data_IF_378814475420
#
_entry.id   IF_378814475420
#
_cell.length_a   1.000
_cell.length_b   1.000
_cell.length_c   1.000
_cell.angle_alpha   90.00
_cell.angle_beta   90.00
_cell.angle_gamma   90.00
#
_symmetry.space_group_name_H-M   'P 1'
#
loop_
_entity.id
_entity.type
_entity.pdbx_description
1 polymer ?
#
# COMPACT_ATOMS: atom_id res chain seq x y z
N UNK A 1 32.77 -23.67 14.98
CA UNK A 1 31.35 -24.20 14.99
C UNK A 1 30.26 -23.22 14.58
N UNK A 2 29.68 -22.75 14.44
CA UNK A 2 28.52 -21.61 14.24
C UNK A 2 27.68 -21.93 15.34
N UNK A 3 27.71 -21.06 15.99
CA UNK A 3 26.91 -20.87 17.89
C UNK A 3 25.53 -20.96 17.06
N UNK A 4 24.82 -20.76 16.02
CA UNK A 4 23.52 -20.66 15.71
C UNK A 4 22.65 -21.98 14.99
N UNK A 5 23.87 -22.93 14.62
CA UNK A 5 23.36 -24.31 14.16
C UNK A 5 23.23 -24.93 15.62
N UNK A 6 23.63 -24.88 16.63
CA UNK A 6 23.80 -25.57 17.85
C UNK A 6 22.08 -24.96 18.60
N UNK A 7 21.74 -23.78 18.78
CA UNK A 7 20.70 -23.33 19.18
C UNK A 7 19.17 -23.34 18.43
N UNK A 8 19.14 -24.04 17.34
CA UNK A 8 18.26 -24.21 16.38
C UNK A 8 17.27 -24.83 17.28
N UNK A 9 17.62 -25.88 17.99
CA UNK A 9 16.62 -26.52 18.53
C UNK A 9 15.83 -26.20 19.78
N UNK A 10 16.00 -25.05 20.11
CA UNK A 10 15.62 -24.68 21.42
C UNK A 10 14.32 -23.89 21.55
N UNK A 11 13.10 -24.64 21.80
CA UNK A 11 12.03 -24.33 21.46
C UNK A 11 11.25 -22.61 21.67
N UNK A 12 12.25 -22.07 22.65
CA UNK A 12 12.36 -20.71 23.34
C UNK A 12 12.73 -19.79 22.23
N UNK A 13 13.97 -20.12 21.42
CA UNK A 13 14.63 -19.18 20.41
C UNK A 13 13.98 -19.24 19.50
N UNK A 14 12.60 -20.34 19.10
CA UNK A 14 11.92 -20.56 17.49
C UNK A 14 10.58 -19.48 18.14
N UNK A 15 9.99 -19.63 19.64
CA UNK A 15 8.97 -18.68 19.87
C UNK A 15 9.48 -17.06 19.28
N UNK A 16 10.87 -17.03 19.91
CA UNK A 16 11.16 -15.44 20.43
C UNK A 16 11.15 -15.22 18.67
N UNK A 17 11.63 -15.85 17.89
CA UNK A 17 11.66 -15.30 16.33
C UNK A 17 10.38 -15.83 15.61
N UNK A 18 9.78 -16.61 15.63
CA UNK A 18 8.24 -16.70 15.25
C UNK A 18 7.40 -15.71 15.63
N UNK A 19 7.49 -14.58 16.87
CA UNK A 19 6.34 -13.61 17.64
C UNK A 19 6.66 -12.27 16.37
N UNK A 20 8.06 -12.51 16.30
CA UNK A 20 8.09 -10.58 15.35
C UNK A 20 7.91 -11.38 13.94
N UNK A 21 8.55 -12.52 13.33
CA UNK A 21 8.05 -12.88 12.36
C UNK A 21 6.55 -12.75 11.63
N UNK A 22 5.82 -13.18 12.52
CA UNK A 22 3.93 -13.27 12.61
C UNK A 22 4.02 -11.36 12.95
N UNK A 23 4.65 -10.74 13.79
CA UNK A 23 4.06 -9.11 13.27
C UNK A 23 4.46 -8.37 12.19
N UNK A 24 5.46 -8.91 11.54
CA UNK A 24 5.95 -8.75 10.60
C UNK A 24 5.17 -9.15 9.08
N UNK A 25 4.93 -10.12 9.38
CA UNK A 25 4.25 -10.92 8.02
C UNK A 25 2.67 -9.84 8.23
N UNK A 26 1.77 -9.60 9.42
CA UNK A 26 0.75 -9.15 9.40
C UNK A 26 0.74 -7.76 9.02
N UNK A 27 2.22 -7.24 9.39
CA UNK A 27 2.24 -5.55 9.04
C UNK A 27 2.49 -5.54 7.59
N UNK A 28 3.26 -6.41 6.89
CA UNK A 28 3.01 -6.56 5.64
C UNK A 28 2.02 -6.71 4.63
N UNK A 29 0.98 -7.50 5.15
CA UNK A 29 -0.16 -7.85 4.63
C UNK A 29 -1.28 -6.26 4.78
N UNK A 30 -1.39 -5.21 5.77
CA UNK A 30 -2.07 -4.12 6.33
C UNK A 30 -1.25 -3.37 4.99
N UNK A 31 0.62 -2.96 5.40
CA UNK A 31 1.18 -2.13 4.11
C UNK A 31 0.67 -2.73 3.12
N UNK A 32 0.60 -3.63 2.53
CA UNK A 32 0.85 -3.92 1.07
C UNK A 32 -0.65 -3.28 0.67
N UNK A 33 -2.20 -3.37 1.42
CA UNK A 33 -3.59 -3.30 0.96
C UNK A 33 -3.34 -1.16 1.20
N UNK A 34 -2.32 -0.87 1.89
CA UNK A 34 -2.56 0.64 2.08
C UNK A 34 -1.82 1.20 0.99
N UNK A 35 -0.55 0.53 0.18
CA UNK A 35 -0.27 0.65 -0.85
C UNK A 35 -0.97 0.23 -2.22
N UNK A 36 -1.87 -0.51 -2.13
CA UNK A 36 -2.56 0.08 -3.50
C UNK A 36 -3.93 0.47 -2.94
N UNK A 37 -4.25 0.76 -1.97
CA UNK A 37 -5.11 1.65 -2.07
C UNK A 37 -4.84 3.18 -2.47
N UNK A 38 -3.44 3.67 -1.96
CA UNK A 38 -2.80 4.91 -2.31
C UNK A 38 -2.14 4.60 -4.20
N UNK A 39 -1.95 3.95 -4.47
CA UNK A 39 -2.11 3.59 -5.68
C UNK A 39 -2.87 3.64 -6.73
N UNK A 40 -4.16 3.10 -6.59
CA UNK A 40 -5.57 2.83 -6.65
C UNK A 40 -5.85 4.51 -6.71
N UNK A 41 -5.92 5.42 -6.08
CA UNK A 41 -6.08 6.88 -5.76
C UNK A 41 -5.35 7.74 -6.65
N UNK A 42 -3.73 7.02 -6.95
CA UNK A 42 -3.21 8.06 -8.12
C UNK A 42 -3.50 7.76 -8.52
N UNK A 43 -4.00 6.62 -9.53
CA UNK A 43 -4.34 6.47 -10.76
C UNK A 43 -5.80 7.26 -11.15
N UNK A 44 -6.57 7.55 -10.46
CA UNK A 44 -8.08 8.12 -10.39
C UNK A 44 -7.52 9.11 -10.90
N UNK A 45 -8.39 9.40 -12.29
CA UNK A 45 -8.50 10.72 -12.36
C UNK A 45 -6.91 11.09 -13.37
N UNK A 46 -6.27 10.18 -13.56
CA UNK A 46 -4.96 10.20 -14.07
C UNK A 46 -4.38 9.39 -15.16
N UNK A 47 -5.54 8.61 -15.78
CA UNK A 47 -4.58 7.53 -16.66
C UNK A 47 -4.02 8.04 -17.66
N UNK A 48 -2.70 7.65 -17.22
CA UNK A 48 -1.82 7.68 -18.39
C UNK A 48 -0.88 6.44 -18.27
N UNK A 49 -0.99 5.61 -20.16
CA UNK A 49 -1.25 4.20 -20.63
C UNK A 49 -0.29 3.76 -19.75
N UNK A 50 1.01 4.21 -19.74
CA UNK A 50 2.81 4.23 -19.63
C UNK A 50 2.18 3.47 -17.54
N UNK A 51 1.72 4.24 -16.59
CA UNK A 51 1.30 3.57 -15.20
C UNK A 51 0.29 2.99 -15.20
N UNK A 52 -0.87 2.74 -16.16
CA UNK A 52 -1.58 1.68 -15.90
C UNK A 52 -1.07 0.56 -16.54
N UNK A 53 -0.79 0.69 -17.08
CA UNK A 53 0.17 -1.01 -17.62
C UNK A 53 1.45 -1.35 -16.66
N UNK A 54 2.16 -0.60 -15.86
CA UNK A 54 2.59 -1.13 -15.11
C UNK A 54 1.60 -1.67 -14.05
N UNK A 55 0.47 -1.49 -13.76
CA UNK A 55 -0.67 -1.64 -12.96
C UNK A 55 -0.92 -3.24 -13.10
N UNK A 56 -1.00 -3.30 -14.72
CA UNK A 56 -1.85 -4.40 -14.70
C UNK A 56 -0.72 -5.57 -15.04
N UNK A 57 0.61 -5.04 -14.87
CA UNK A 57 1.62 -6.20 -14.90
C UNK A 57 1.94 -6.44 -13.75
N UNK A 58 1.23 -5.65 -12.48
CA UNK A 58 1.39 -6.36 -11.09
C UNK A 58 0.61 -7.02 -10.81
N UNK A 59 -1.06 -6.84 -11.27
CA UNK A 59 -2.04 -7.55 -11.17
C UNK A 59 -1.98 -8.99 -11.66
N UNK A 60 -1.39 -9.08 -12.77
CA UNK A 60 -1.18 -11.01 -13.40
C UNK A 60 -0.77 -11.61 -12.63
N UNK A 61 0.52 -11.35 -12.07
CA UNK A 61 1.58 -12.09 -11.30
C UNK A 61 2.77 -11.25 -10.30
N UNK A 62 2.66 -11.08 -8.94
CA UNK A 62 3.38 -10.17 -8.66
C UNK A 62 4.53 -10.87 -8.34
N UNK A 63 4.93 -12.37 -8.42
CA UNK A 63 6.43 -13.00 -8.34
C UNK A 63 6.59 -13.13 -9.93
N UNK A 64 5.77 -13.00 -11.11
CA UNK A 64 6.52 -13.33 -12.51
C UNK A 64 7.85 -12.36 -12.54
N UNK A 65 8.89 -12.48 -13.06
CA UNK A 65 9.59 -11.57 -13.56
C UNK A 65 9.19 -10.42 -14.51
N UNK A 66 9.82 -8.73 -14.58
CA UNK A 66 9.00 -8.57 -16.14
C UNK A 66 9.24 -8.67 -17.29
N UNK A 67 9.85 -9.85 -17.83
CA UNK A 67 9.81 -10.22 -19.17
C UNK A 67 8.95 -11.15 -19.40
N UNK A 68 8.32 -12.32 -17.96
CA UNK A 68 7.06 -13.12 -18.09
C UNK A 68 5.99 -12.75 -18.57
N UNK A 69 5.51 -11.52 -17.67
CA UNK A 69 4.52 -10.38 -17.39
C UNK A 69 4.23 -9.74 -18.71
N UNK A 70 5.21 -9.42 -19.14
CA UNK A 70 5.28 -8.71 -20.21
C UNK A 70 5.10 -9.71 -22.15
N UNK A 71 5.20 -10.77 -21.94
CA UNK A 71 5.03 -11.87 -22.54
C UNK A 71 3.39 -11.98 -22.85
N UNK A 72 3.18 -12.63 -21.48
CA UNK A 72 1.37 -12.88 -21.09
C UNK A 72 0.64 -11.85 -21.54
N UNK A 73 1.07 -10.47 -21.28
CA UNK A 73 0.25 -9.20 -21.41
C UNK A 73 0.46 -9.10 -23.01
N UNK A 74 1.01 -9.76 -23.72
CA UNK A 74 1.30 -9.48 -24.92
C UNK A 74 0.27 -10.67 -25.53
N UNK A 75 0.06 -11.66 -25.00
CA UNK A 75 -0.21 -12.61 -25.73
C UNK A 75 -1.78 -12.42 -25.33
N UNK A 76 -2.17 -12.05 -24.36
CA UNK A 76 -3.37 -11.48 -24.17
C UNK A 76 -3.90 -10.32 -24.49
N UNK A 77 -3.04 -9.36 -25.03
CA UNK A 77 -3.12 -8.45 -26.13
C UNK A 77 -3.68 -9.03 -27.18
N UNK A 78 -2.95 -9.79 -27.64
CA UNK A 78 -3.41 -10.36 -29.26
C UNK A 78 -4.84 -11.32 -29.45
N UNK A 79 -5.03 -11.80 -28.23
CA UNK A 79 -6.36 -12.62 -27.83
C UNK A 79 -7.58 -11.48 -27.82
N UNK A 80 -7.58 -10.31 -27.96
CA UNK A 80 -8.60 -9.67 -27.61
C UNK A 80 -8.81 -8.80 -28.84
N UNK A 81 -9.66 -8.82 -29.23
CA UNK A 81 -10.49 -8.70 -30.73
C UNK A 81 -10.88 -7.22 -30.86
N UNK A 82 -9.96 -6.09 -29.75
CA UNK A 82 -9.85 -4.50 -29.98
C UNK A 82 -8.68 -4.03 -29.73
N UNK A 83 -8.29 -2.73 -30.01
CA UNK A 83 -7.40 -1.94 -29.71
C UNK A 83 -6.64 -2.02 -28.57
N UNK A 84 -5.41 -1.68 -27.73
CA UNK A 84 -5.01 -1.74 -26.67
C UNK A 84 -5.51 -0.97 -25.23
N UNK A 85 -6.10 0.46 -26.48
CA UNK A 85 -6.84 2.03 -25.21
C UNK A 85 -7.95 0.97 -25.34
N UNK A 86 -9.03 0.35 -25.93
CA UNK A 86 -10.00 -0.09 -25.57
C UNK A 86 -10.13 -1.27 -24.77
N UNK A 87 -9.13 -2.22 -24.61
CA UNK A 87 -8.80 -3.43 -23.59
C UNK A 87 -8.37 -2.40 -22.23
N UNK A 88 -7.97 -1.47 -22.30
CA UNK A 88 -7.54 -0.81 -21.02
C UNK A 88 -8.34 0.18 -20.55
N UNK A 89 -10.02 0.50 -21.48
CA UNK A 89 -10.92 1.16 -20.81
C UNK A 89 -11.74 0.53 -20.33
N UNK A 90 -12.01 -0.77 -21.09
CA UNK A 90 -12.52 -2.08 -20.19
C UNK A 90 -12.16 -2.08 -18.96
N UNK A 91 -11.07 -2.45 -18.59
CA UNK A 91 -9.96 -3.26 -17.75
C UNK A 91 -10.08 -1.96 -16.61
N UNK A 92 -10.05 -0.69 -17.15
CA UNK A 92 -10.52 0.22 -15.88
C UNK A 92 -11.49 0.65 -15.28
N UNK A 93 -12.81 0.50 -16.28
CA UNK A 93 -14.24 0.38 -16.05
C UNK A 93 -14.38 -0.37 -14.85
N UNK A 94 -13.70 -2.15 -15.39
CA UNK A 94 -13.62 -3.08 -14.50
C UNK A 94 -13.23 -3.02 -13.12
N UNK A 95 -11.99 -2.66 -12.77
CA UNK A 95 -11.30 -2.90 -11.69
C UNK A 95 -11.23 -1.12 -11.06
N UNK A 96 -11.32 -0.17 -11.78
CA UNK A 96 -11.36 0.99 -11.30
C UNK A 96 -12.73 1.96 -11.37
N UNK A 97 -13.40 2.81 -10.51
CA UNK A 97 -14.72 3.16 -10.39
C UNK A 97 -14.64 4.68 -11.40
N UNK A 98 -14.36 4.24 -12.19
CA UNK A 98 -14.22 5.30 -13.43
C UNK A 98 -15.62 5.44 -13.97
N UNK A 99 -16.65 5.36 -13.19
CA UNK A 99 -18.26 5.51 -13.90
C UNK A 99 -18.24 6.82 -13.23
N UNK A 100 -17.68 7.86 -13.20
CA UNK A 100 -17.77 9.28 -12.51
C UNK A 100 -16.80 10.08 -12.11
N UNK A 101 -16.29 10.95 -13.14
CA UNK A 101 -15.45 11.75 -12.96
C UNK A 101 -15.64 12.87 -12.11
N UNK A 102 -17.52 12.99 -12.25
CA UNK A 102 -17.82 13.90 -11.13
C UNK A 102 -18.74 13.38 -10.29
N UNK A 103 -18.73 12.17 -9.96
CA UNK A 103 -19.77 11.83 -9.00
C UNK A 103 -19.51 12.69 -7.65
N UNK A 104 -20.81 12.88 -7.18
CA UNK A 104 -20.65 13.74 -5.70
C UNK A 104 -19.87 12.35 -4.82
N UNK A 105 -19.36 12.76 -3.91
CA UNK A 105 -18.48 11.51 -3.85
C UNK A 105 -19.43 10.66 -2.65
N UNK A 106 -19.57 9.40 -3.33
CA UNK A 106 -20.59 8.18 -2.96
C UNK A 106 -20.39 8.70 -1.33
N UNK A 107 -21.54 9.27 -0.78
CA UNK A 107 -21.54 9.44 0.80
C UNK A 107 -21.01 8.78 1.11
N UNK A 108 -19.50 8.43 2.40
CA UNK A 108 -18.92 7.96 2.79
C UNK A 108 -20.37 6.62 4.11
N UNK A 109 -20.54 5.86 3.88
CA UNK A 109 -21.20 5.12 5.51
C UNK A 109 -21.36 5.99 6.51
N UNK A 110 -22.41 6.69 6.62
CA UNK A 110 -22.19 6.96 7.96
C UNK A 110 -21.70 6.47 9.29
N UNK A 111 -20.72 7.62 9.79
CA UNK A 111 -20.08 6.65 11.13
C UNK A 111 -20.34 5.67 11.84
N UNK A 112 -20.69 4.66 11.93
CA UNK A 112 -21.30 3.36 12.53
C UNK A 112 -20.63 3.25 13.75
N UNK A 113 -19.65 3.30 13.82
CA UNK A 113 -19.03 3.35 15.20
C UNK A 113 -19.13 4.37 16.17
N UNK A 114 -18.64 3.53 17.83
CA UNK A 114 -19.13 4.41 19.02
C UNK A 114 -18.48 5.75 18.71
N UNK A 115 -18.61 7.16 19.47
CA UNK A 115 -18.36 8.02 18.87
C UNK A 115 -16.75 8.34 20.10
N UNK A 116 -16.61 9.22 19.67
CA UNK A 116 -14.75 9.10 20.13
C UNK A 116 -14.44 10.21 20.52
N UNK A 117 -15.05 10.90 21.44
CA UNK A 117 -14.75 12.77 22.18
C UNK A 117 -13.38 12.94 22.27
N UNK A 118 -12.64 12.03 22.39
CA UNK A 118 -11.00 12.36 22.74
C UNK A 118 -10.28 12.67 21.26
N UNK A 119 -10.57 11.74 20.37
CA UNK A 119 -10.27 11.95 18.71
C UNK A 119 -11.09 13.09 18.27
N UNK A 120 -12.23 13.27 18.52
CA UNK A 120 -12.88 14.40 17.89
C UNK A 120 -13.28 15.76 18.67
N UNK A 121 -12.18 15.72 19.32
CA UNK A 121 -11.52 17.17 19.82
C UNK A 121 -10.50 17.59 19.24
N UNK A 122 -10.75 19.44 19.34
CA UNK A 122 -9.67 20.41 18.75
C UNK A 122 -8.25 19.82 19.03
N UNK A 123 -7.05 19.77 18.34
CA UNK A 123 -5.90 19.57 18.87
C UNK A 123 -5.18 20.21 19.36
N UNK A 124 -4.73 20.37 20.40
CA UNK A 124 -4.12 21.14 21.50
C UNK A 124 -2.94 21.93 21.26
N UNK A 125 -2.36 23.29 21.61
CA UNK A 125 -1.10 23.66 21.59
C UNK A 125 -0.22 22.61 22.38
N UNK A 126 -0.54 23.18 23.25
CA UNK A 126 0.28 22.08 24.63
C UNK A 126 0.50 20.56 23.96
N UNK A 127 -0.59 19.70 23.54
CA UNK A 127 -0.35 18.62 22.74
C UNK A 127 0.91 18.58 21.42
N UNK A 128 0.99 19.96 20.78
CA UNK A 128 1.71 19.93 19.73
C UNK A 128 3.46 19.92 20.26
N UNK A 129 3.04 20.67 21.50
CA UNK A 129 4.60 20.80 22.25
C UNK A 129 5.33 19.59 22.97
N UNK A 130 4.45 18.77 23.49
CA UNK A 130 4.71 17.63 23.87
C UNK A 130 5.21 16.45 23.23
N UNK A 131 4.71 16.89 22.23
CA UNK A 131 4.65 15.81 20.91
C UNK A 131 6.10 16.13 20.26
N UNK A 132 6.10 17.51 20.18
CA UNK A 132 7.68 17.46 19.60
C UNK A 132 8.65 17.33 20.55
N UNK A 133 8.89 17.75 21.76
CA UNK A 133 9.91 17.21 22.90
C UNK A 133 9.69 15.67 22.85
N UNK A 134 9.09 14.65 22.91
CA UNK A 134 8.76 13.17 22.67
C UNK A 134 9.54 13.01 20.82
N UNK A 135 9.73 13.70 20.52
CA UNK A 135 10.36 13.38 18.62
C UNK A 135 11.75 13.43 18.95
N UNK A 136 12.05 11.75 18.79
CA UNK A 136 13.08 10.97 18.66
C UNK A 136 13.83 11.84 17.21
N UNK A 137 15.24 12.56 17.39
CA UNK A 137 16.15 12.52 16.33
C UNK A 137 16.54 12.14 15.72
N UNK A 138 16.97 10.51 16.15
CA UNK A 138 17.95 9.72 15.12
C UNK A 138 16.54 8.76 14.51
N UNK A 139 15.54 8.74 14.04
CA UNK A 139 14.37 7.79 13.54
C UNK A 139 14.42 8.37 11.95
N UNK A 140 14.90 7.50 11.17
CA UNK A 140 14.83 7.77 9.73
C UNK A 140 13.28 8.36 8.95
N UNK A 141 14.12 9.43 8.35
CA UNK A 141 12.85 10.42 7.61
C UNK A 141 12.17 9.01 7.14
N UNK A 142 10.64 9.58 7.22
CA UNK A 142 9.93 9.26 5.82
C UNK A 142 9.76 9.36 4.40
N UNK A 143 8.37 8.56 3.64
CA UNK A 143 8.81 8.74 2.68
C UNK A 143 8.82 10.03 1.74
N UNK A 144 8.30 10.81 2.65
CA UNK A 144 8.23 12.66 2.23
C UNK A 144 9.61 13.14 2.17
N UNK A 145 10.62 12.68 3.11
CA UNK A 145 12.20 13.12 2.55
C UNK A 145 12.47 14.24 3.79
N UNK A 146 11.31 14.65 4.59
CA UNK A 146 11.19 15.58 5.88
C UNK A 146 12.14 14.78 7.09
N UNK A 147 13.00 15.96 7.86
CA UNK A 147 14.00 15.43 9.27
C UNK A 147 12.59 15.56 10.15
N UNK A 148 13.30 14.76 11.00
CA UNK A 148 12.45 14.86 12.10
C UNK A 148 12.82 16.27 13.34
N UNK A 149 13.70 16.52 12.89
CA UNK A 149 14.30 18.51 13.43
C UNK A 149 15.31 18.67 12.45
N UNK A 150 15.14 19.72 11.95
CA UNK A 150 15.71 21.01 11.07
C UNK A 150 16.98 21.38 11.99
N UNK A 151 18.02 20.97 12.25
CA UNK A 151 19.24 22.22 12.53
C UNK A 151 19.20 23.56 11.95
#
# INVERSE_FOLDING_TARGET
MCWWHQQRHKKTLRHRVEAPARQIENHTLVFSREQWGQLCDSLNGHMSFKRTWHLLRHLFDPSASKSSAQKQLHRLLHRYPGTDAELLKELARRYLNLTQPNAPPERCPAYSGKPNPRLDEDITEAEIYTTMLKLHTASAPGSGGVRNKSH
#
